data_IF_839192306096
#
_entry.id   IF_839192306096
#
_cell.length_a   1.000
_cell.length_b   1.000
_cell.length_c   1.000
_cell.angle_alpha   90.00
_cell.angle_beta   90.00
_cell.angle_gamma   90.00
#
_symmetry.space_group_name_H-M   'P 1'
#
loop_
_entity.id
_entity.type
_entity.pdbx_description
1 polymer ?
#
# COMPACT_ATOMS: atom_id res chain seq x y z
N UNK A 1 -68.57 16.74 3.66
CA UNK A 1 -66.89 17.11 3.52
C UNK A 1 -66.27 18.66 2.98
N UNK A 2 -66.30 19.63 4.03
CA UNK A 2 -66.22 21.09 3.76
C UNK A 2 -64.85 21.08 3.01
N UNK A 3 -65.10 21.70 1.48
CA UNK A 3 -64.09 22.24 0.71
C UNK A 3 -63.05 23.25 1.10
N UNK A 4 -63.39 23.61 2.10
CA UNK A 4 -62.66 25.13 2.64
C UNK A 4 -61.78 24.44 3.80
N UNK A 5 -61.83 23.00 4.69
CA UNK A 5 -60.87 22.33 5.59
C UNK A 5 -59.70 21.80 4.67
N UNK A 6 -59.96 21.12 3.41
CA UNK A 6 -59.13 20.45 2.52
C UNK A 6 -58.38 21.44 2.15
N UNK A 7 -58.45 22.62 1.64
CA UNK A 7 -57.88 23.63 0.73
C UNK A 7 -57.10 24.18 1.86
N UNK A 8 -56.37 23.97 3.38
CA UNK A 8 -56.19 24.51 3.78
C UNK A 8 -55.17 24.01 4.75
N UNK A 9 -55.55 22.39 5.02
CA UNK A 9 -54.24 21.25 4.82
C UNK A 9 -53.38 20.89 3.77
N UNK A 10 -53.54 20.86 2.44
CA UNK A 10 -53.11 20.93 1.69
C UNK A 10 -51.98 22.27 1.04
N UNK A 11 -52.34 23.36 1.24
CA UNK A 11 -51.30 24.49 1.59
C UNK A 11 -50.61 24.37 2.75
N UNK A 12 -50.72 23.75 3.65
CA UNK A 12 -49.44 24.09 4.74
C UNK A 12 -49.09 22.23 4.54
N UNK A 13 -48.88 21.31 4.12
CA UNK A 13 -48.56 19.76 3.99
C UNK A 13 -47.47 20.16 2.80
N UNK A 14 -47.92 21.18 1.76
CA UNK A 14 -46.63 20.97 1.01
C UNK A 14 -45.37 22.03 1.41
N UNK A 15 -45.57 23.38 1.86
CA UNK A 15 -44.34 23.74 2.63
C UNK A 15 -43.53 22.66 3.52
N UNK A 16 -44.21 21.79 4.35
CA UNK A 16 -44.04 20.85 5.17
C UNK A 16 -42.84 19.67 4.81
N UNK A 17 -43.37 19.45 3.15
CA UNK A 17 -43.07 18.50 2.49
C UNK A 17 -41.68 18.83 1.83
N UNK A 18 -41.61 20.13 1.16
CA UNK A 18 -40.43 21.22 1.07
C UNK A 18 -39.36 21.22 2.00
N UNK A 19 -39.74 21.38 2.81
CA UNK A 19 -38.75 21.68 4.23
C UNK A 19 -38.24 20.42 4.41
N UNK A 20 -38.99 18.95 5.07
CA UNK A 20 -38.39 17.99 4.85
C UNK A 20 -37.68 17.49 3.97
N UNK A 21 -38.34 17.80 2.53
CA UNK A 21 -37.15 17.04 1.51
C UNK A 21 -35.81 18.08 1.44
N UNK A 22 -35.85 18.80 1.60
CA UNK A 22 -34.65 20.02 1.71
C UNK A 22 -33.98 19.88 2.56
N UNK A 23 -34.41 19.28 3.99
CA UNK A 23 -33.44 18.64 4.89
C UNK A 23 -32.99 17.62 4.57
N UNK A 24 -33.43 16.47 4.33
CA UNK A 24 -32.97 15.12 3.44
C UNK A 24 -31.99 15.08 2.86
N UNK A 25 -32.39 16.37 1.38
CA UNK A 25 -31.06 16.42 0.64
C UNK A 25 -29.77 17.51 1.37
N UNK A 26 -29.85 18.14 2.45
CA UNK A 26 -29.16 18.67 3.20
C UNK A 26 -28.63 17.33 3.43
N UNK A 27 -28.74 17.01 4.24
CA UNK A 27 -27.98 15.41 5.17
C UNK A 27 -27.69 14.26 3.98
N UNK A 28 -27.95 14.64 2.99
CA UNK A 28 -27.41 13.54 1.78
C UNK A 28 -25.49 14.36 1.60
N UNK A 29 -26.29 15.29 1.21
CA UNK A 29 -25.19 16.25 0.80
C UNK A 29 -24.15 16.37 2.24
N UNK A 30 -24.01 16.87 3.35
CA UNK A 30 -23.31 16.60 4.26
C UNK A 30 -22.81 15.00 4.25
N UNK A 31 -23.49 14.11 4.40
CA UNK A 31 -22.49 12.85 4.42
C UNK A 31 -22.07 12.62 3.34
N UNK A 32 -22.05 13.30 1.93
CA UNK A 32 -21.78 12.47 0.58
C UNK A 32 -20.02 13.44 0.50
N UNK A 33 -19.91 14.40 1.13
CA UNK A 33 -18.36 15.41 1.40
C UNK A 33 -17.62 14.11 2.28
N UNK A 34 -18.31 14.20 3.52
CA UNK A 34 -17.43 13.62 4.51
C UNK A 34 -17.18 11.72 4.41
N UNK A 35 -17.77 11.50 3.53
CA UNK A 35 -17.61 10.21 3.14
C UNK A 35 -16.55 10.26 1.57
N UNK A 36 -16.44 10.97 0.87
CA UNK A 36 -15.22 11.34 -0.56
C UNK A 36 -14.36 11.54 0.36
N UNK A 37 -13.76 12.06 1.51
CA UNK A 37 -12.59 12.69 1.78
C UNK A 37 -12.17 11.09 2.76
N UNK A 38 -12.94 10.69 3.24
CA UNK A 38 -12.74 8.88 3.98
C UNK A 38 -12.48 8.06 3.36
N UNK A 39 -12.87 8.18 1.78
CA UNK A 39 -12.40 7.38 0.86
C UNK A 39 -11.40 7.79 0.06
N UNK A 40 -10.48 9.08 0.56
CA UNK A 40 -9.30 9.42 -0.07
C UNK A 40 -8.55 8.90 1.39
N UNK A 41 -8.66 9.21 2.31
CA UNK A 41 -7.30 8.56 3.06
C UNK A 41 -7.38 7.13 3.33
N UNK A 42 -8.25 6.28 3.32
CA UNK A 42 -8.85 5.10 3.14
C UNK A 42 -7.82 4.53 1.88
N UNK A 43 -7.86 5.52 0.68
CA UNK A 43 -6.95 4.98 -0.66
C UNK A 43 -5.71 5.03 -0.41
N UNK A 44 -5.27 6.03 0.51
CA UNK A 44 -3.64 6.63 0.53
C UNK A 44 -3.13 5.11 1.63
N UNK A 45 -3.88 4.74 2.56
CA UNK A 45 -3.88 3.89 3.93
C UNK A 45 -3.27 2.51 3.29
N UNK A 46 -4.46 2.23 1.71
CA UNK A 46 -4.20 1.06 1.45
C UNK A 46 -2.83 0.85 0.52
N UNK A 47 -2.38 2.34 -0.13
CA UNK A 47 -1.22 1.79 -1.00
C UNK A 47 -0.12 1.71 -0.13
N UNK A 48 -0.21 2.91 0.86
CA UNK A 48 1.12 2.69 1.89
C UNK A 48 1.24 1.21 2.22
N UNK A 49 0.28 0.51 2.86
CA UNK A 49 0.03 -1.13 2.95
C UNK A 49 0.46 -1.74 2.30
N UNK A 50 0.39 -1.36 0.60
CA UNK A 50 0.72 -2.93 -0.39
C UNK A 50 1.81 -1.95 -1.02
N UNK A 51 2.93 -1.18 -0.30
CA UNK A 51 4.26 -0.46 -0.97
C UNK A 51 5.03 -1.41 0.43
N UNK A 52 4.47 -1.29 2.03
CA UNK A 52 5.30 -1.69 2.57
C UNK A 52 4.95 -3.43 2.62
N UNK A 53 3.82 -3.74 2.23
CA UNK A 53 3.84 -5.41 2.43
C UNK A 53 4.55 -5.20 1.28
N UNK A 54 5.24 -4.88 -0.18
CA UNK A 54 6.01 -4.99 -1.04
C UNK A 54 7.87 -5.22 -0.66
N UNK A 55 7.82 -4.21 -0.01
CA UNK A 55 9.22 -4.06 0.78
C UNK A 55 9.60 -5.07 2.04
N UNK A 56 8.54 -5.36 2.57
CA UNK A 56 8.60 -6.87 3.63
C UNK A 56 9.01 -8.19 2.66
N UNK A 57 8.36 -7.91 1.67
CA UNK A 57 8.60 -9.80 1.18
C UNK A 57 10.36 -9.19 0.53
N UNK A 58 10.37 -8.01 -0.01
CA UNK A 58 11.61 -7.96 -0.64
C UNK A 58 12.79 -8.56 0.74
N UNK A 59 12.39 -7.74 1.61
CA UNK A 59 13.47 -8.02 2.96
C UNK A 59 13.57 -9.48 3.14
N UNK A 60 12.54 -10.02 3.34
CA UNK A 60 12.65 -11.82 3.56
C UNK A 60 12.98 -12.23 2.55
N UNK A 61 13.03 -12.26 1.76
CA UNK A 61 13.83 -12.78 0.30
C UNK A 61 15.16 -12.61 0.26
N UNK A 62 15.69 -11.64 0.80
CA UNK A 62 17.26 -11.05 0.98
C UNK A 62 17.55 -11.83 1.83
N UNK A 63 17.03 -11.50 3.11
CA UNK A 63 17.23 -12.77 4.65
C UNK A 63 16.83 -14.11 4.32
N UNK A 64 16.73 -14.81 3.35
CA UNK A 64 16.84 -15.94 3.02
C UNK A 64 18.06 -16.31 2.59
N UNK A 65 18.45 -15.10 1.31
CA UNK A 65 19.50 -15.50 0.83
C UNK A 65 20.62 -15.42 1.41
N UNK A 66 20.74 -14.46 2.42
CA UNK A 66 21.84 -14.03 3.51
C UNK A 66 22.22 -14.98 3.81
N UNK A 67 20.88 -16.13 4.77
CA UNK A 67 20.93 -17.09 5.44
C UNK A 67 21.51 -18.06 4.61
N UNK A 68 21.17 -18.64 3.38
CA UNK A 68 21.26 -19.29 2.75
C UNK A 68 22.99 -19.59 2.50
N UNK A 69 23.41 -18.00 2.17
CA UNK A 69 24.86 -17.98 1.41
C UNK A 69 25.69 -18.00 3.19
N UNK A 70 25.12 -17.67 4.22
CA UNK A 70 25.80 -17.86 6.00
C UNK A 70 26.37 -18.80 5.98
N UNK A 71 24.77 -20.09 5.83
CA UNK A 71 24.99 -21.24 5.78
C UNK A 71 26.01 -22.00 5.26
N UNK A 72 26.23 -21.60 3.63
CA UNK A 72 27.55 -22.47 3.03
C UNK A 72 28.78 -21.55 3.44
N UNK A 73 29.00 -20.26 3.60
CA UNK A 73 30.32 -19.80 4.41
C UNK A 73 30.49 -21.00 5.65
N UNK A 74 29.71 -21.02 6.48
CA UNK A 74 30.04 -22.11 7.61
C UNK A 74 29.90 -23.62 7.17
N UNK A 75 29.69 -24.35 6.21
CA UNK A 75 29.46 -25.74 5.84
C UNK A 75 30.46 -26.08 4.96
N UNK A 76 30.83 -25.41 3.85
CA UNK A 76 32.08 -25.03 2.94
C UNK A 76 33.03 -24.46 2.99
N UNK A 77 34.15 -25.12 3.47
CA UNK A 77 35.69 -24.33 3.80
C UNK A 77 35.96 -23.98 2.01
N UNK A 78 35.75 -24.81 1.36
CA UNK A 78 36.31 -24.56 -0.65
C UNK A 78 35.55 -23.42 -0.56
N UNK A 79 34.22 -23.01 -0.72
CA UNK A 79 33.50 -22.15 -0.96
C UNK A 79 34.27 -20.71 -0.13
N UNK A 80 34.59 -20.80 1.01
CA UNK A 80 35.69 -19.48 1.57
C UNK A 80 36.79 -19.42 1.08
N UNK A 81 37.58 -20.86 1.23
CA UNK A 81 38.94 -20.54 0.03
C UNK A 81 38.36 -20.06 -1.30
N UNK A 82 37.86 -20.61 -1.97
CA UNK A 82 37.42 -19.35 -3.46
C UNK A 82 36.94 -17.92 -3.36
N UNK A 83 36.20 -17.77 -2.34
CA UNK A 83 35.65 -16.69 -1.74
C UNK A 83 36.61 -15.51 -1.47
N UNK A 84 37.46 -16.24 -0.88
CA UNK A 84 38.69 -15.49 -0.10
C UNK A 84 40.02 -15.09 -1.10
N UNK A 85 39.96 -16.24 -2.29
CA UNK A 85 40.79 -15.61 -3.47
C UNK A 85 40.28 -15.24 -4.06
N UNK A 86 38.83 -14.45 -4.45
CA UNK A 86 38.19 -13.86 -5.25
C UNK A 86 38.96 -12.69 -5.34
N UNK A 87 38.18 -12.30 -3.48
CA UNK A 87 38.81 -10.76 -2.71
C UNK A 87 40.46 -10.53 -2.69
N UNK A 88 40.83 -11.72 -2.54
CA UNK A 88 42.94 -10.83 -2.88
C UNK A 88 43.20 -11.03 -4.25
N UNK A 89 42.41 -11.49 -5.27
CA UNK A 89 42.44 -11.34 -6.70
C UNK A 89 43.91 -12.65 -7.43
N UNK A 90 44.11 -13.34 -6.22
CA UNK A 90 44.44 -14.79 -6.90
C UNK A 90 44.03 -15.73 -7.82
N UNK A 91 44.13 -15.97 -8.74
CA UNK A 91 43.65 -17.18 -9.33
C UNK A 91 43.87 -18.74 -8.35
N UNK A 92 43.27 -19.54 -8.97
CA UNK A 92 43.12 -20.88 -8.64
C UNK A 92 44.51 -21.60 -9.07
N UNK A 93 45.20 -22.96 -8.23
CA UNK A 93 46.04 -23.88 -9.64
C UNK A 93 45.77 -23.58 -10.87
N UNK A 94 46.02 -23.04 -11.90
CA UNK A 94 45.72 -22.81 -13.69
C UNK A 94 44.65 -21.59 -14.02
N UNK A 95 44.45 -20.84 -12.97
CA UNK A 95 43.32 -19.35 -13.32
C UNK A 95 44.03 -18.30 -13.54
N UNK A 96 44.08 -17.51 -14.17
CA UNK A 96 44.67 -15.91 -15.07
C UNK A 96 43.15 -15.49 -14.01
N UNK A 97 43.42 -14.48 -13.33
CA UNK A 97 42.47 -13.65 -12.37
C UNK A 97 42.72 -12.18 -13.32
N UNK A 98 41.81 -11.79 -14.02
CA UNK A 98 41.80 -10.59 -14.99
C UNK A 98 41.05 -9.66 -14.30
N UNK A 99 41.87 -8.49 -13.51
CA UNK A 99 41.02 -7.09 -12.93
C UNK A 99 41.18 -6.44 -13.51
N UNK A 100 39.79 -6.29 -14.53
CA UNK A 100 39.77 -5.35 -15.35
C UNK A 100 39.15 -3.70 -14.71
N UNK A 101 40.33 -2.74 -14.48
CA UNK A 101 39.77 -2.00 -13.93
C UNK A 101 39.58 -0.58 -14.73
N UNK A 102 38.28 -0.80 -14.59
CA UNK A 102 37.52 0.15 -15.81
C UNK A 102 37.97 1.63 -15.01
N UNK A 103 38.48 2.70 -16.35
CA UNK A 103 38.39 4.05 -15.36
C UNK A 103 37.11 4.94 -15.37
#
# INVERSE_FOLDING_TARGET
MNPAKKKKSDALVVPLFCVLALGWAAMVFFFSEKLAAAEEERDRLVEQEKEKSVELEKLRREAARLREYTDRLLKDPEFVEREARERIGVGGEGEIVIRAEGH
#
